data_IF_400635531431
#
_entry.id   IF_400635531431
#
_cell.length_a   1.000
_cell.length_b   1.000
_cell.length_c   1.000
_cell.angle_alpha   90.00
_cell.angle_beta   90.00
_cell.angle_gamma   90.00
#
_symmetry.space_group_name_H-M   'P 1'
#
loop_
_entity.id
_entity.type
_entity.pdbx_description
1 polymer ?
#
# COMPACT_ATOMS: atom_id res chain seq x y z
N UNK A 1 10.37 16.11 1.35
CA UNK A 1 9.37 16.99 1.55
C UNK A 1 9.44 17.76 0.18
N UNK A 2 7.94 18.22 -0.47
CA UNK A 2 8.35 18.96 -1.48
C UNK A 2 8.18 20.65 -1.18
N UNK A 3 9.44 21.27 -2.25
CA UNK A 3 9.64 22.40 -1.68
C UNK A 3 8.46 23.34 -1.61
N UNK A 4 8.09 23.78 -0.24
CA UNK A 4 6.96 24.60 0.19
C UNK A 4 7.15 25.89 -0.58
N UNK A 5 7.96 26.66 -1.11
CA UNK A 5 7.89 27.73 -2.07
C UNK A 5 7.02 27.10 -3.45
N UNK A 6 7.17 26.12 -4.34
CA UNK A 6 6.16 25.26 -5.27
C UNK A 6 4.64 25.75 -4.86
N UNK A 7 4.22 25.83 -3.79
CA UNK A 7 3.12 26.39 -3.55
C UNK A 7 2.59 27.41 -2.82
N UNK A 8 3.90 28.20 -2.22
CA UNK A 8 3.34 29.69 -1.61
C UNK A 8 4.00 30.52 -2.43
N UNK A 9 4.67 30.31 -3.17
CA UNK A 9 5.59 31.00 -4.02
C UNK A 9 5.93 30.83 -5.67
N UNK A 10 5.31 29.75 -6.01
CA UNK A 10 5.93 29.64 -7.26
C UNK A 10 5.56 30.13 -8.66
N UNK A 11 4.94 31.51 -8.78
CA UNK A 11 3.86 32.12 -9.59
C UNK A 11 3.40 31.01 -10.42
N UNK A 12 3.43 31.10 -11.65
CA UNK A 12 3.24 30.75 -13.02
C UNK A 12 3.36 28.71 -12.83
N UNK A 13 3.95 28.70 -11.60
CA UNK A 13 4.47 27.21 -11.66
C UNK A 13 3.68 26.79 -10.35
N UNK A 14 2.91 27.47 -10.11
CA UNK A 14 2.29 27.43 -8.23
C UNK A 14 1.62 25.92 -8.66
N UNK A 15 1.63 25.23 -7.81
CA UNK A 15 0.97 23.88 -7.90
C UNK A 15 -0.07 23.97 -6.70
N UNK A 16 -1.52 23.30 -7.26
CA UNK A 16 -2.79 23.35 -6.62
C UNK A 16 -2.84 23.40 -5.36
N UNK A 17 -1.86 22.75 -4.29
CA UNK A 17 -2.06 22.48 -2.84
C UNK A 17 -0.64 21.71 -2.48
N UNK A 18 0.02 22.10 -1.35
CA UNK A 18 0.88 21.47 -0.93
C UNK A 18 0.38 19.46 -0.57
N UNK A 19 1.27 18.81 -2.02
CA UNK A 19 0.40 17.57 -1.91
C UNK A 19 1.37 17.09 -3.11
N UNK A 20 1.06 15.46 -2.97
CA UNK A 20 1.48 14.63 -4.29
C UNK A 20 0.99 13.33 -4.42
N UNK A 21 0.34 12.96 -5.41
CA UNK A 21 0.32 11.46 -5.78
C UNK A 21 1.53 11.26 -6.40
N UNK A 22 1.78 9.36 -5.74
CA UNK A 22 3.26 8.86 -6.39
C UNK A 22 2.74 7.27 -6.59
N UNK A 23 3.10 6.42 -7.48
CA UNK A 23 3.05 5.61 -7.70
C UNK A 23 4.75 4.96 -7.87
N UNK A 24 5.51 3.87 -7.40
CA UNK A 24 7.15 4.20 -7.69
C UNK A 24 7.32 3.23 -8.79
N UNK A 25 5.84 2.59 -9.33
CA UNK A 25 6.08 1.52 -10.51
C UNK A 25 6.93 0.36 -10.04
N UNK A 26 7.55 -0.73 -11.11
CA UNK A 26 8.53 -1.43 -11.17
C UNK A 26 9.46 -1.91 -12.03
N UNK A 27 10.22 -2.59 -12.16
CA UNK A 27 11.42 -2.68 -13.39
C UNK A 27 11.11 -3.80 -14.07
N UNK A 28 10.52 -4.75 -13.01
CA UNK A 28 9.91 -6.24 -13.69
C UNK A 28 9.24 -6.99 -12.90
N UNK A 29 7.78 -7.11 -14.16
CA UNK A 29 6.99 -6.53 -14.48
C UNK A 29 7.64 -5.15 -15.16
N UNK A 30 7.96 -4.67 -15.90
CA UNK A 30 7.57 -3.10 -16.31
C UNK A 30 7.12 -2.06 -15.85
N UNK A 31 6.69 -1.56 -15.13
CA UNK A 31 5.75 -0.37 -14.83
C UNK A 31 6.31 1.06 -14.66
N UNK A 32 5.85 1.75 -15.20
CA UNK A 32 6.54 3.17 -15.43
C UNK A 32 6.09 3.39 -14.26
N UNK A 33 6.90 4.04 -13.05
CA UNK A 33 6.67 5.31 -11.99
C UNK A 33 5.94 6.94 -12.79
N UNK A 34 5.20 7.19 -11.57
CA UNK A 34 4.15 8.41 -11.46
C UNK A 34 4.42 9.32 -10.09
N UNK A 35 5.25 10.49 -10.04
CA UNK A 35 4.86 11.50 -9.56
C UNK A 35 4.30 12.71 -10.13
N UNK A 36 3.35 13.20 -9.37
CA UNK A 36 2.22 14.65 -9.49
C UNK A 36 2.36 14.92 -8.28
N UNK A 37 3.00 16.81 -8.41
CA UNK A 37 3.23 17.65 -7.62
C UNK A 37 1.47 18.17 -7.65
N UNK A 38 1.12 18.95 -6.59
CA UNK A 38 -0.07 19.29 -6.54
C UNK A 38 -1.59 18.41 -6.69
N UNK A 39 -1.24 17.34 -7.16
CA UNK A 39 -2.19 15.87 -7.84
C UNK A 39 -1.71 14.82 -7.84
N UNK A 40 -2.32 14.32 -8.45
CA UNK A 40 -1.95 12.37 -8.73
C UNK A 40 -2.71 11.79 -9.94
N UNK A 41 -2.18 10.63 -10.86
CA UNK A 41 -2.54 10.12 -11.56
C UNK A 41 -3.68 8.80 -11.30
N UNK A 42 -5.26 9.52 -11.46
CA UNK A 42 -6.08 8.56 -11.09
C UNK A 42 -6.03 7.12 -11.84
N UNK A 43 -5.30 7.21 -13.09
CA UNK A 43 -5.24 5.92 -13.40
C UNK A 43 -4.17 4.43 -12.62
N UNK A 44 -3.41 5.10 -11.82
CA UNK A 44 -2.45 4.55 -10.63
C UNK A 44 -3.33 4.08 -9.76
N UNK A 45 -4.76 4.51 -9.21
CA UNK A 45 -5.36 4.41 -7.90
C UNK A 45 -6.51 3.58 -8.60
N UNK A 46 -6.88 2.14 -8.00
CA UNK A 46 -7.17 0.91 -8.39
C UNK A 46 -8.45 0.58 -7.46
N UNK A 47 -9.82 1.11 -7.60
CA UNK A 47 -11.14 0.51 -6.60
C UNK A 47 -11.04 1.90 -5.53
N UNK A 48 -10.41 1.08 -4.45
CA UNK A 48 -11.03 2.23 -3.36
C UNK A 48 -9.48 2.74 -3.03
N UNK A 49 -9.81 4.06 -2.05
CA UNK A 49 -7.87 4.80 -0.96
C UNK A 49 -8.52 4.64 0.06
N UNK A 50 -8.17 4.37 0.81
CA UNK A 50 -8.20 4.19 2.64
C UNK A 50 -7.21 6.00 2.77
N UNK A 51 -7.98 7.67 3.36
CA UNK A 51 -7.67 8.42 3.77
C UNK A 51 -7.04 8.10 5.18
N UNK A 52 -6.26 8.67 5.73
CA UNK A 52 -5.51 8.29 6.84
C UNK A 52 -4.54 9.95 7.66
N UNK A 53 -5.10 10.16 8.56
CA UNK A 53 -4.69 11.52 8.93
C UNK A 53 -2.71 11.24 9.37
N UNK A 54 -1.93 12.21 9.22
CA UNK A 54 -1.26 12.30 9.31
C UNK A 54 -0.60 12.92 10.55
N UNK A 55 -0.21 12.11 11.50
CA UNK A 55 0.69 12.22 13.04
C UNK A 55 1.36 13.57 13.11
N UNK A 56 0.60 14.79 13.69
CA UNK A 56 1.38 15.78 13.98
C UNK A 56 3.21 16.12 14.19
N UNK A 57 3.51 14.88 15.06
CA UNK A 57 4.59 14.86 15.63
C UNK A 57 5.82 14.17 14.80
N UNK A 58 5.31 13.16 13.89
CA UNK A 58 5.71 12.56 13.08
C UNK A 58 6.25 12.44 11.63
N UNK A 59 5.47 12.94 11.01
CA UNK A 59 5.31 13.33 9.96
C UNK A 59 5.20 11.59 9.39
N UNK A 60 5.39 10.48 9.73
CA UNK A 60 5.33 9.40 9.28
C UNK A 60 3.62 9.09 9.10
N UNK A 61 3.88 7.94 7.84
CA UNK A 61 2.33 7.35 7.07
C UNK A 61 2.20 6.26 8.10
N UNK A 62 1.56 5.98 9.09
CA UNK A 62 0.82 4.93 9.80
C UNK A 62 -0.40 4.22 9.49
N UNK A 63 -0.56 3.07 9.45
CA UNK A 63 -1.59 2.59 8.86
C UNK A 63 -1.71 1.29 9.92
N UNK A 64 -3.11 0.92 10.39
CA UNK A 64 -2.87 -0.79 11.15
C UNK A 64 -3.27 -1.49 9.68
N UNK A 65 -2.29 -2.46 10.03
CA UNK A 65 -1.95 -3.85 9.21
C UNK A 65 -2.88 -5.15 10.31
N UNK A 66 -4.18 -5.25 9.25
CA UNK A 66 -4.70 -6.36 10.68
C UNK A 66 -4.13 -7.86 10.42
N UNK A 67 -3.81 -8.01 8.81
CA UNK A 67 -3.35 -9.46 7.98
C UNK A 67 -2.38 -9.49 6.87
N UNK A 68 -1.77 -10.51 6.85
CA UNK A 68 -1.09 -10.55 5.39
C UNK A 68 -2.10 -11.92 5.05
N UNK A 69 -2.02 -12.33 3.87
CA UNK A 69 -2.53 -13.82 3.25
C UNK A 69 -1.90 -14.24 2.01
N UNK A 70 -1.87 -15.16 1.17
CA UNK A 70 -1.41 -15.65 0.33
C UNK A 70 -2.09 -16.38 -0.44
N UNK A 71 -2.36 -15.58 -1.44
CA UNK A 71 -3.90 -16.05 -2.66
C UNK A 71 -3.40 -15.86 -4.07
N UNK A 72 -4.47 -16.91 -5.10
CA UNK A 72 -4.72 -16.97 -6.42
C UNK A 72 -5.49 -16.32 -6.77
N UNK A 73 -5.49 -14.88 -7.75
CA UNK A 73 -6.21 -14.36 -8.28
C UNK A 73 -6.92 -14.93 -9.69
N UNK A 74 -6.52 -15.85 -10.13
CA UNK A 74 -6.70 -16.82 -11.13
C UNK A 74 -5.99 -18.22 -11.72
N UNK A 75 -6.60 -18.85 -12.06
CA UNK A 75 -6.46 -20.81 -12.63
C UNK A 75 -5.84 -21.46 -11.44
N UNK A 76 -4.86 -22.11 -11.59
CA UNK A 76 -4.79 -23.15 -10.68
C UNK A 76 -3.62 -22.89 -9.88
N UNK A 77 -3.35 -23.03 -8.46
CA UNK A 77 -2.85 -22.54 -7.14
C UNK A 77 -1.69 -23.83 -7.39
N UNK A 78 0.05 -22.59 -7.58
CA UNK A 78 1.08 -23.66 -7.21
C UNK A 78 1.21 -24.73 -5.59
N UNK A 79 0.27 -23.78 -5.03
CA UNK A 79 -0.36 -24.45 -3.75
C UNK A 79 -1.44 -25.59 -3.45
N UNK A 80 -1.20 -26.19 -2.62
CA UNK A 80 -2.68 -27.16 -1.83
C UNK A 80 -3.95 -26.09 -1.88
N UNK A 81 -3.81 -24.94 -1.88
CA UNK A 81 -4.97 -23.74 -1.51
C UNK A 81 -4.95 -22.95 -2.39
N UNK A 82 -5.84 -22.01 -2.14
CA UNK A 82 -6.39 -20.85 -2.92
C UNK A 82 -5.83 -19.98 -2.39
N UNK A 83 -6.56 -19.90 -1.30
CA UNK A 83 -6.07 -18.69 -0.18
C UNK A 83 -5.61 -19.35 1.56
N UNK A 84 -4.32 -18.72 1.75
CA UNK A 84 -4.23 -19.00 2.82
C UNK A 84 -3.82 -17.53 3.68
N UNK A 85 -4.84 -17.30 4.89
CA UNK A 85 -4.90 -16.05 5.77
C UNK A 85 -4.05 -16.47 7.00
N UNK A 86 -3.91 -15.21 8.19
CA UNK A 86 -3.41 -15.38 9.00
C UNK A 86 -1.40 -15.54 8.74
N UNK A 87 -1.24 -14.90 8.13
CA UNK A 87 0.33 -15.13 7.94
C UNK A 87 1.18 -13.81 8.81
N UNK A 88 0.78 -12.62 9.21
CA UNK A 88 1.10 -11.37 10.01
C UNK A 88 1.28 -11.68 11.63
N UNK A 89 2.21 -12.73 11.71
CA UNK A 89 2.28 -13.65 13.05
C UNK A 89 3.03 -12.77 14.25
N UNK A 90 3.16 -12.69 14.89
CA UNK A 90 3.70 -11.90 16.28
C UNK A 90 4.98 -12.92 16.51
N UNK A 91 5.67 -11.84 17.68
CA UNK A 91 6.35 -13.24 18.34
C UNK A 91 5.81 -13.81 18.87
N UNK A 92 4.60 -14.03 19.63
CA UNK A 92 4.20 -14.72 20.55
C UNK A 92 2.88 -15.77 19.26
N UNK A 93 3.39 -15.49 17.99
CA UNK A 93 2.76 -16.87 17.50
C UNK A 93 1.17 -16.92 17.00
N UNK A 94 0.86 -15.50 17.08
CA UNK A 94 -0.61 -14.89 17.09
C UNK A 94 -0.95 -14.19 16.22
N UNK A 95 -1.65 -13.89 15.25
CA UNK A 95 -1.97 -12.91 14.92
C UNK A 95 -2.75 -11.91 14.75
N UNK A 96 -2.43 -10.57 15.01
CA UNK A 96 -2.87 -9.82 15.65
C UNK A 96 -2.60 -8.11 14.89
N UNK A 97 -3.57 -7.57 14.97
CA UNK A 97 -3.37 -5.90 14.25
C UNK A 97 -2.65 -5.51 14.76
N UNK A 98 -0.85 -4.60 13.73
CA UNK A 98 -0.41 -3.51 14.41
C UNK A 98 -0.59 -2.22 13.60
N UNK A 99 0.06 -1.30 14.22
CA UNK A 99 0.59 -0.04 13.44
C UNK A 99 2.22 -0.16 12.53
N UNK A 100 1.45 -0.27 11.32
CA UNK A 100 2.98 -0.04 10.48
C UNK A 100 2.99 0.70 10.21
N UNK A 101 4.30 0.94 9.29
CA UNK A 101 5.10 2.72 8.54
C UNK A 101 5.11 2.45 7.26
N UNK A 102 4.37 3.15 6.18
CA UNK A 102 4.84 3.34 4.82
C UNK A 102 6.19 3.92 4.74
N UNK A 103 7.02 3.41 4.23
CA UNK A 103 7.92 4.11 3.94
C UNK A 103 8.88 3.68 2.45
N UNK A 104 9.07 5.17 1.62
CA UNK A 104 9.87 4.89 -0.04
C UNK A 104 11.14 5.09 0.23
N UNK A 105 12.15 4.99 1.18
CA UNK A 105 13.07 5.25 1.58
C UNK A 105 13.62 3.95 1.93
N UNK A 106 12.63 3.30 2.64
CA UNK A 106 13.37 1.54 2.87
C UNK A 106 13.14 0.65 1.54
N UNK A 107 13.78 -0.27 1.28
CA UNK A 107 13.85 -0.79 0.59
C UNK A 107 13.00 -2.38 0.49
N UNK A 108 13.13 -2.74 1.49
CA UNK A 108 12.58 -4.42 1.90
C UNK A 108 10.71 -4.18 2.24
N UNK A 109 10.48 -5.11 2.77
CA UNK A 109 9.31 -5.03 3.85
C UNK A 109 9.83 -5.48 5.04
N UNK A 110 10.13 -4.67 6.48
CA UNK A 110 10.59 -5.19 7.83
C UNK A 110 9.60 -5.81 8.31
N UNK A 111 9.50 -6.81 8.16
CA UNK A 111 8.08 -7.34 9.23
C UNK A 111 8.97 -7.73 10.39
N UNK A 112 7.91 -8.86 11.09
CA UNK A 112 8.62 -9.71 12.50
C UNK A 112 8.89 -11.23 11.80
N UNK A 113 10.00 -11.91 12.30
CA UNK A 113 10.84 -13.37 12.03
C UNK A 113 9.44 -13.91 11.94
N UNK A 114 8.62 -14.68 12.75
CA UNK A 114 7.69 -15.27 12.49
C UNK A 114 6.29 -15.24 11.34
N UNK A 115 6.25 -13.58 11.05
CA UNK A 115 5.43 -13.05 9.54
C UNK A 115 6.29 -13.51 8.77
N UNK A 116 7.84 -13.10 8.28
CA UNK A 116 8.86 -13.63 7.32
C UNK A 116 8.35 -15.35 6.99
N UNK A 117 8.59 -15.57 8.19
CA UNK A 117 9.15 -17.55 8.35
C UNK A 117 7.30 -17.86 7.78
N UNK A 118 6.23 -17.11 8.31
CA UNK A 118 5.23 -17.93 7.60
C UNK A 118 4.71 -18.07 6.21
N UNK A 119 5.57 -16.80 6.02
CA UNK A 119 5.22 -16.33 4.01
C UNK A 119 6.09 -17.51 3.34
N UNK A 120 7.55 -17.07 3.66
CA UNK A 120 8.65 -18.18 3.02
C UNK A 120 8.45 -19.62 3.48
N UNK A 121 7.19 -20.64 4.20
CA UNK A 121 7.13 -21.79 4.46
C UNK A 121 6.64 -22.28 3.27
N UNK A 122 6.00 -21.60 2.12
CA UNK A 122 5.63 -21.67 0.88
C UNK A 122 6.60 -21.68 -0.37
N UNK A 123 7.66 -21.01 -0.08
CA UNK A 123 8.53 -20.74 -1.20
C UNK A 123 9.95 -21.01 -1.48
N UNK A 124 10.27 -21.73 -2.68
CA UNK A 124 11.72 -22.30 -2.22
C UNK A 124 12.61 -21.01 -2.28
N UNK A 125 12.77 -20.76 -0.91
CA UNK A 125 14.11 -20.02 -0.44
C UNK A 125 14.54 -20.32 0.53
N UNK A 126 15.66 -19.97 1.03
CA UNK A 126 16.71 -19.81 2.21
C UNK A 126 17.11 -18.93 2.76
N UNK A 127 17.05 -18.54 4.31
CA UNK A 127 17.38 -17.18 4.40
C UNK A 127 19.25 -17.27 4.60
N UNK A 128 19.46 -16.50 4.40
CA UNK A 128 20.64 -16.16 4.34
C UNK A 128 21.19 -15.23 5.36
N UNK A 129 21.46 -15.28 6.44
CA UNK A 129 22.16 -14.85 7.71
C UNK A 129 23.41 -13.69 7.70
N UNK A 130 23.78 -13.51 6.47
CA UNK A 130 25.08 -13.01 6.60
C UNK A 130 24.30 -11.61 5.57
N UNK A 131 23.27 -11.59 4.81
CA UNK A 131 22.64 -10.56 4.29
C UNK A 131 21.18 -10.04 4.92
N UNK A 132 20.97 -11.04 5.93
CA UNK A 132 19.69 -10.61 6.24
C UNK A 132 18.18 -10.71 5.63
N UNK A 133 18.35 -11.40 4.57
CA UNK A 133 17.52 -12.02 3.38
C UNK A 133 17.28 -13.24 2.82
N UNK A 134 15.95 -13.74 2.25
CA UNK A 134 15.83 -15.02 1.99
C UNK A 134 15.98 -14.79 0.18
N UNK A 135 16.75 -16.08 0.45
CA UNK A 135 17.12 -16.16 -1.58
C UNK A 135 16.55 -16.98 -2.26
N UNK A 136 15.68 -16.79 -3.39
CA UNK A 136 15.09 -18.00 -3.97
C UNK A 136 16.12 -19.05 -4.75
N UNK A 137 15.95 -20.09 -4.57
CA UNK A 137 16.34 -20.81 -5.56
C UNK A 137 15.32 -21.68 -6.79
N UNK A 138 15.86 -20.40 -7.70
CA UNK A 138 15.63 -20.59 -9.03
C UNK A 138 16.01 -21.65 -9.62
N UNK A 139 16.34 -22.56 -9.37
CA UNK A 139 16.35 -24.08 -10.01
C UNK A 139 15.49 -24.99 -9.91
N UNK A 140 14.44 -24.54 -8.80
CA UNK A 140 13.73 -25.52 -7.88
C UNK A 140 12.21 -25.66 -9.47
N UNK A 141 12.08 -26.64 -9.62
CA UNK A 141 10.57 -26.96 -10.44
C UNK A 141 9.28 -26.25 -10.33
N UNK A 142 9.06 -25.65 -8.62
CA UNK A 142 8.09 -24.99 -7.93
C UNK A 142 7.86 -23.44 -8.49
N UNK A 143 9.57 -22.64 -8.80
CA UNK A 143 9.85 -21.46 -8.58
C UNK A 143 9.38 -20.69 -9.76
N UNK A 144 9.23 -21.24 -10.87
CA UNK A 144 8.49 -20.84 -12.42
C UNK A 144 6.72 -20.63 -11.77
N UNK A 145 6.32 -21.66 -11.71
CA UNK A 145 4.80 -21.39 -11.37
C UNK A 145 4.24 -20.86 -10.09
N UNK A 146 4.89 -20.59 -9.00
CA UNK A 146 4.60 -19.47 -7.84
C UNK A 146 5.02 -17.96 -8.59
N UNK A 147 6.01 -18.29 -8.99
CA UNK A 147 6.56 -16.95 -9.31
C UNK A 147 5.99 -16.09 -10.73
N UNK A 148 5.12 -16.64 -11.47
CA UNK A 148 5.07 -16.30 -12.94
C UNK A 148 3.31 -16.85 -12.91
N UNK A 149 2.87 -17.39 -11.92
CA UNK A 149 1.18 -17.31 -11.81
C UNK A 149 0.49 -16.49 -11.54
N UNK A 150 -0.76 -16.47 -11.02
CA UNK A 150 -1.58 -15.07 -10.92
C UNK A 150 -1.76 -15.57 -9.49
N UNK A 151 -0.57 -15.36 -8.48
CA UNK A 151 -0.14 -15.90 -7.00
C UNK A 151 0.24 -14.12 -6.33
N UNK A 152 -0.39 -13.80 -5.37
CA UNK A 152 0.00 -12.42 -4.93
C UNK A 152 -0.58 -12.97 -2.78
N UNK A 153 0.75 -11.62 -2.20
CA UNK A 153 0.07 -11.66 -1.24
C UNK A 153 -0.91 -10.43 -1.01
N UNK A 154 -1.71 -10.73 -0.10
CA UNK A 154 -2.73 -9.95 0.47
C UNK A 154 -2.64 -8.94 1.50
N UNK A 155 -2.46 -7.83 1.75
CA UNK A 155 -2.09 -6.57 2.92
C UNK A 155 -2.96 -6.29 2.96
N UNK A 156 -3.87 -6.78 4.20
CA UNK A 156 -5.52 -6.13 4.70
C UNK A 156 -4.98 -4.88 5.72
N UNK A 157 -5.53 -4.06 5.41
CA UNK A 157 -5.17 -2.79 6.38
C UNK A 157 -6.57 -2.09 6.87
N UNK A 158 -6.38 -1.33 8.41
CA UNK A 158 -7.95 -0.76 8.33
C UNK A 158 -7.74 0.30 7.97
N UNK A 159 -9.19 0.75 6.99
CA UNK A 159 -9.23 1.88 6.12
C UNK A 159 -9.51 3.06 6.67
N UNK A 160 -9.71 4.02 6.36
CA UNK A 160 -9.91 5.73 6.72
C UNK A 160 -10.01 5.38 8.33
N UNK A 161 -8.87 5.38 9.10
CA UNK A 161 -8.92 5.21 10.59
C UNK A 161 -10.12 4.44 11.05
N UNK A 162 -10.59 3.77 10.34
CA UNK A 162 -12.18 3.00 11.24
C UNK A 162 -11.38 1.67 11.26
N UNK A 163 -12.36 1.64 12.62
CA UNK A 163 -11.84 -0.23 12.91
C UNK A 163 -12.89 -1.50 12.21
N UNK A 164 -13.97 -0.94 11.20
CA UNK A 164 -15.20 -1.99 10.51
C UNK A 164 -14.61 -1.45 9.47
N UNK A 165 -13.85 -0.50 8.91
CA UNK A 165 -13.40 -0.62 7.21
C UNK A 165 -11.76 -1.65 7.18
N UNK A 166 -11.83 -1.73 6.02
CA UNK A 166 -11.01 -2.45 5.74
C UNK A 166 -10.54 -2.02 4.07
N UNK A 167 -9.24 -1.82 3.83
CA UNK A 167 -8.36 -2.15 2.56
C UNK A 167 -7.05 -3.24 2.37
N UNK A 168 -7.21 -3.22 1.00
CA UNK A 168 -6.48 -4.70 0.93
C UNK A 168 -5.32 -4.36 -0.68
N UNK A 169 -4.13 -4.49 -0.18
CA UNK A 169 -3.26 -4.30 -1.41
C UNK A 169 -2.74 -5.68 -1.06
N UNK A 170 -2.94 -5.88 -2.76
CA UNK A 170 -2.28 -7.05 -3.47
C UNK A 170 -1.10 -6.80 -4.05
N UNK A 171 -0.23 -7.90 -3.77
CA UNK A 171 1.23 -7.70 -4.60
C UNK A 171 1.78 -8.92 -5.12
N UNK A 172 1.13 -8.98 -6.56
CA UNK A 172 2.04 -9.89 -7.13
C UNK A 172 3.34 -10.69 -7.10
N UNK A 173 3.22 -12.09 -6.52
CA UNK A 173 4.80 -12.34 -6.04
C UNK A 173 5.91 -12.48 -7.15
N UNK A 174 5.80 -12.53 -8.12
CA UNK A 174 6.23 -11.75 -9.74
C UNK A 174 7.05 -10.40 -9.15
N UNK A 175 6.43 -9.18 -8.82
CA UNK A 175 7.05 -7.94 -8.09
C UNK A 175 7.98 -8.61 -7.03
N UNK A 176 7.99 -9.23 -6.08
CA UNK A 176 8.64 -10.00 -4.48
C UNK A 176 10.36 -10.92 -5.35
N UNK A 177 10.69 -11.34 -6.61
CA UNK A 177 11.45 -11.75 -7.02
C UNK A 177 12.43 -10.72 -7.68
N UNK A 178 12.80 -10.09 -6.34
CA UNK A 178 14.16 -9.06 -6.80
C UNK A 178 15.24 -9.53 -7.67
N UNK A 179 16.43 -8.43 -7.56
CA UNK A 179 17.59 -9.01 -7.66
C UNK A 179 18.83 -8.11 -7.02
N UNK A 180 19.24 -8.75 -6.15
CA UNK A 180 20.78 -8.38 -5.68
C UNK A 180 21.96 -8.65 -6.84
N UNK A 181 22.80 -7.16 -6.70
CA UNK A 181 23.87 -7.17 -7.63
C UNK A 181 25.33 -6.61 -6.93
N UNK A 182 25.78 -6.40 -7.74
CA UNK A 182 27.30 -5.54 -7.25
C UNK A 182 27.37 -3.99 -6.53
N UNK A 183 27.55 -3.87 -5.50
CA UNK A 183 28.46 -4.43 -4.98
C UNK A 183 27.87 -5.30 -3.90
N UNK A 184 26.79 -5.56 -3.76
CA UNK A 184 25.63 -5.80 -2.48
C UNK A 184 26.43 -7.24 -2.59
N UNK A 185 26.43 -8.03 -3.85
CA UNK A 185 27.26 -9.22 -3.93
C UNK A 185 28.23 -9.54 -5.00
N UNK A 186 28.98 -10.39 -5.16
CA UNK A 186 29.75 -10.83 -6.54
C UNK A 186 29.16 -11.16 -7.59
N UNK A 187 28.06 -12.11 -7.64
CA UNK A 187 27.23 -12.59 -8.52
C UNK A 187 25.64 -12.61 -7.83
N UNK A 188 24.45 -11.74 -9.15
CA UNK A 188 23.46 -11.65 -9.09
C UNK A 188 22.49 -12.83 -8.16
N UNK A 189 22.04 -12.44 -7.08
CA UNK A 189 21.15 -13.40 -6.42
C UNK A 189 19.70 -13.19 -6.57
N UNK A 190 18.83 -13.68 -6.85
CA UNK A 190 17.08 -13.50 -7.06
C UNK A 190 16.66 -13.82 -5.51
N UNK A 191 16.15 -12.50 -4.43
CA UNK A 191 15.60 -12.40 -3.24
C UNK A 191 14.24 -12.12 -2.69
N UNK A 192 13.58 -12.80 -2.20
CA UNK A 192 12.85 -12.58 -1.27
C UNK A 192 12.64 -11.29 -0.22
N UNK A 193 12.08 -9.71 -0.69
CA UNK A 193 12.36 -8.65 -0.10
C UNK A 193 11.74 -8.63 1.49
N UNK A 194 12.07 -9.06 2.03
CA UNK A 194 11.14 -9.48 3.57
C UNK A 194 12.88 -9.74 4.49
N UNK A 195 12.67 -8.22 5.31
CA UNK A 195 13.99 -8.38 5.98
C UNK A 195 13.39 -8.28 7.74
N UNK A 196 13.86 -9.24 8.49
CA UNK A 196 12.99 -9.41 9.84
C UNK A 196 13.42 -8.27 10.46
N UNK A 197 12.20 -7.46 11.29
CA UNK A 197 12.26 -6.68 12.24
C UNK A 197 11.92 -6.26 13.81
N UNK A 198 12.25 -6.47 14.42
CA UNK A 198 11.84 -6.53 16.22
C UNK A 198 11.09 -5.44 16.61
N UNK A 199 10.94 -4.09 15.83
CA UNK A 199 10.43 -3.18 16.31
C UNK A 199 9.06 -2.78 15.13
N UNK A 200 8.76 -2.05 15.30
CA UNK A 200 7.52 -1.32 14.39
C UNK A 200 7.83 -1.87 13.00
N UNK A 201 7.03 -2.30 12.62
CA UNK A 201 6.99 -2.78 11.24
C UNK A 201 6.67 -1.92 9.97
N UNK A 202 7.66 -1.89 8.76
CA UNK A 202 7.75 -1.01 8.00
C UNK A 202 8.04 -1.55 6.71
N UNK A 203 6.96 -0.81 5.67
CA UNK A 203 6.76 -1.52 4.05
C UNK A 203 7.12 -0.50 3.36
N UNK A 204 8.07 -0.94 2.69
CA UNK A 204 9.00 0.24 1.82
C UNK A 204 9.11 -0.44 0.11
N UNK A 205 9.98 0.08 -0.27
CA UNK A 205 9.58 -0.27 -1.89
C UNK A 205 9.37 -1.32 -2.52
N UNK A 206 9.85 -2.68 -1.70
CA UNK A 206 8.98 -3.50 -2.41
C UNK A 206 7.63 -3.85 -2.07
N UNK A 207 7.00 -3.02 -1.11
CA UNK A 207 5.39 -3.04 -1.38
C UNK A 207 5.33 -2.14 -2.29
N UNK A 208 5.73 -1.18 -2.03
CA UNK A 208 4.99 -0.10 -2.50
C UNK A 208 5.10 -0.07 -4.36
N UNK A 209 5.99 -0.48 -5.48
CA UNK A 209 6.05 -1.52 -6.35
C UNK A 209 4.03 -1.85 -6.58
N UNK A 210 3.56 -2.13 -5.79
CA UNK A 210 1.94 -2.34 -5.97
C UNK A 210 0.87 -1.26 -5.55
N UNK A 211 1.47 -0.57 -4.60
CA UNK A 211 0.45 0.42 -3.53
C UNK A 211 0.67 1.91 -4.62
N UNK A 212 -0.24 2.53 -4.56
CA UNK A 212 -0.56 4.47 -4.54
C UNK A 212 -0.12 5.09 -2.91
N UNK A 213 0.47 5.88 -3.03
CA UNK A 213 0.61 6.85 -1.87
C UNK A 213 0.62 8.19 -2.23
N UNK A 214 -0.80 9.02 -1.50
CA UNK A 214 -0.87 10.32 -1.89
C UNK A 214 -0.27 10.70 -0.27
N UNK A 215 -0.54 12.25 -0.32
CA UNK A 215 -0.74 13.00 0.67
C UNK A 215 -0.34 14.27 0.41
N UNK A 216 -1.64 15.06 1.25
CA UNK A 216 -1.78 16.56 1.29
C UNK A 216 -1.52 17.24 2.25
N UNK A 217 -1.03 18.02 2.76
CA UNK A 217 -0.45 18.88 3.57
C UNK A 217 -1.37 20.33 3.78
N UNK A 218 -2.90 20.21 4.05
CA UNK A 218 -3.83 21.24 4.31
C UNK A 218 -2.82 22.77 3.91
N UNK A 219 -2.80 23.60 4.85
CA UNK A 219 -2.22 24.62 5.12
C UNK A 219 -0.80 24.65 5.76
N UNK A 220 -0.01 23.75 5.58
CA UNK A 220 1.55 23.21 6.01
C UNK A 220 1.76 23.40 7.52
N UNK A 221 0.28 23.29 8.33
CA UNK A 221 0.79 23.56 9.54
C UNK A 221 0.90 22.28 10.36
N UNK A 222 1.72 21.55 9.54
CA UNK A 222 2.19 19.83 10.18
C UNK A 222 0.93 18.63 10.17
N UNK A 223 -0.16 18.82 10.02
CA UNK A 223 -1.53 18.21 9.78
C UNK A 223 -1.84 17.55 8.69
N UNK A 224 -2.51 17.24 7.85
CA UNK A 224 -2.55 16.56 6.70
C UNK A 224 -3.64 15.18 6.60
N UNK A 225 -3.59 15.20 5.52
CA UNK A 225 -4.10 13.22 5.08
C UNK A 225 -3.09 12.70 4.06
N UNK A 226 -2.91 11.84 4.43
CA UNK A 226 -2.05 10.45 3.28
C UNK A 226 -3.31 9.58 2.84
N UNK A 227 -3.24 9.22 1.93
CA UNK A 227 -3.85 8.22 0.85
C UNK A 227 -2.76 6.68 0.40
N UNK A 228 -3.39 5.59 0.95
CA UNK A 228 -3.20 4.79 0.00
C UNK A 228 -4.29 3.98 -0.45
N UNK A 229 -3.87 3.16 -1.73
CA UNK A 229 -4.73 2.82 -2.93
C UNK A 229 -4.03 1.31 -3.50
N UNK A 230 -4.58 0.91 -4.08
CA UNK A 230 -3.93 -0.53 -4.84
C UNK A 230 -3.28 0.01 -6.50
N UNK A 231 -2.37 -0.21 -6.45
CA UNK A 231 -1.91 0.56 -7.63
C UNK A 231 -1.86 -0.55 -9.02
N UNK A 232 -1.82 -0.14 -10.25
CA UNK A 232 -2.23 -1.48 -11.40
C UNK A 232 -0.89 -1.96 -11.67
N UNK A 233 -1.14 -3.21 -12.46
CA UNK A 233 0.02 -3.82 -13.69
C UNK A 233 0.68 -3.39 -14.48
N UNK A 234 1.36 -3.85 -15.33
CA UNK A 234 2.11 -3.58 -16.97
C UNK A 234 0.69 -2.93 -18.00
N UNK A 235 -0.39 -3.94 -17.54
CA UNK A 235 -1.70 -3.10 -18.71
C UNK A 235 -2.39 -2.06 -17.86
N UNK A 236 -1.69 -0.97 -17.39
CA UNK A 236 -2.33 -0.01 -16.47
C UNK A 236 -2.79 1.12 -18.00
N UNK A 237 -3.99 1.79 -17.52
CA UNK A 237 -4.36 2.82 -18.31
C UNK A 237 -3.72 3.73 -18.90
N UNK A 238 -4.17 4.81 -19.35
CA UNK A 238 -3.45 6.12 -19.92
C UNK A 238 -4.03 6.80 -18.59
N UNK A 239 -2.66 7.48 -18.23
CA UNK A 239 -2.99 8.40 -17.39
C UNK A 239 -3.60 9.59 -17.00
N UNK A 240 -4.46 9.95 -16.31
CA UNK A 240 -5.44 10.46 -15.84
C UNK A 240 -5.09 11.50 -14.99
N UNK A 241 -4.40 12.76 -15.09
CA UNK A 241 -4.27 13.87 -14.27
C UNK A 241 -5.21 14.33 -13.35
N UNK A 242 -5.26 14.02 -12.10
CA UNK A 242 -6.33 15.12 -11.48
C UNK A 242 -5.78 15.87 -10.27
N UNK A 243 -5.94 17.19 -10.09
CA UNK A 243 -5.63 18.06 -9.18
C UNK A 243 -5.86 17.68 -7.70
N UNK A 244 -4.96 18.03 -6.28
CA UNK A 244 -5.53 17.55 -5.18
C UNK A 244 -5.75 19.13 -4.63
N UNK A 245 -6.80 19.29 -3.84
CA UNK A 245 -6.72 20.61 -3.29
C UNK A 245 -6.71 20.63 -2.28
N UNK A 246 -6.93 22.23 -1.71
CA UNK A 246 -6.20 22.00 -0.26
C UNK A 246 -7.42 21.78 0.61
N UNK A 247 -8.42 21.78 0.25
CA UNK A 247 -9.54 20.89 1.38
C UNK A 247 -9.63 19.46 1.60
N UNK A 248 -8.80 18.41 0.73
CA UNK A 248 -9.14 17.30 0.02
C UNK A 248 -8.56 16.66 0.76
N UNK A 249 -9.79 15.97 1.51
CA UNK A 249 -9.89 14.73 2.78
C UNK A 249 -9.88 13.30 1.83
N UNK A 250 -9.80 13.46 0.75
CA UNK A 250 -10.30 11.95 -0.03
C UNK A 250 -9.87 11.95 -1.18
N UNK A 251 -9.53 10.99 -2.07
CA UNK A 251 -9.44 10.84 -3.80
C UNK A 251 -10.33 9.89 -4.08
N UNK A 252 -10.56 10.24 -5.76
CA UNK A 252 -11.43 9.51 -6.62
C UNK A 252 -10.01 8.11 -7.16
N UNK A 253 -10.82 6.72 -6.86
CA UNK A 253 -10.21 5.94 -7.65
C UNK A 253 -10.65 5.96 -9.19
N UNK A 254 -9.69 5.10 -9.85
CA UNK A 254 -10.43 4.13 -10.99
C UNK A 254 -11.16 3.66 -11.42
N UNK A 255 -11.85 3.07 -11.96
CA UNK A 255 -12.81 1.97 -11.71
C UNK A 255 -12.17 1.09 -12.92
N UNK A 256 -11.17 0.80 -13.12
CA UNK A 256 -10.11 -0.20 -13.85
C UNK A 256 -9.66 -1.14 -12.50
N UNK A 257 -10.10 -2.67 -13.35
CA UNK A 257 -9.90 -3.68 -12.86
C UNK A 257 -8.23 -4.06 -12.35
N UNK A 258 -7.95 -4.42 -11.19
CA UNK A 258 -6.54 -4.72 -11.03
C UNK A 258 -6.04 -6.11 -11.75
N UNK A 259 -6.81 -7.10 -11.63
CA UNK A 259 -7.09 -8.25 -12.63
C UNK A 259 -6.74 -8.29 -14.06
N UNK A 260 -7.51 -6.85 -14.59
CA UNK A 260 -7.16 -7.08 -16.24
C UNK A 260 -5.58 -6.19 -16.14
N UNK A 261 -5.53 -5.43 -15.50
CA UNK A 261 -4.07 -4.65 -15.64
C UNK A 261 -3.21 -5.41 -15.29
N UNK A 262 -2.97 -7.12 -14.87
CA UNK A 262 -2.16 -7.94 -14.68
C UNK A 262 -2.19 -9.39 -15.58
N UNK A 263 -3.48 -9.11 -16.41
CA UNK A 263 -4.00 -10.30 -17.26
C UNK A 263 -2.33 -11.34 -18.16
N UNK A 264 -1.69 -9.80 -18.78
CA UNK A 264 -1.21 -10.14 -19.95
C UNK A 264 0.69 -11.10 -19.20
N UNK A 265 0.64 -10.25 -17.75
CA UNK A 265 1.96 -10.47 -17.15
C UNK A 265 1.85 -11.37 -16.25
N UNK A 266 0.81 -12.27 -16.10
CA UNK A 266 1.07 -13.69 -15.46
C UNK A 266 0.39 -14.85 -16.32
N UNK A 267 1.22 -16.16 -15.65
CA UNK A 267 0.64 -17.47 -16.49
C UNK A 267 -0.22 -17.89 -15.93
N UNK A 268 -1.45 -18.01 -15.71
CA UNK A 268 -2.23 -18.78 -14.55
C UNK A 268 -2.35 -20.22 -15.27
N UNK A 269 -2.21 -20.95 -13.99
CA UNK A 269 -1.60 -22.15 -14.15
C UNK A 269 -3.02 -23.24 -14.49
N UNK A 270 -2.72 -24.65 -14.93
CA UNK A 270 -4.37 -25.02 -15.28
C UNK A 270 -4.48 -25.78 -14.03
N UNK A 271 -6.57 -25.85 -14.10
CA UNK A 271 -6.82 -26.10 -12.80
C UNK A 271 -6.76 -27.89 -12.49
N UNK A 272 -6.16 -28.08 -11.63
CA UNK A 272 -6.23 -29.37 -11.31
C UNK A 272 -7.62 -29.91 -11.62
N UNK A 273 -8.36 -30.67 -12.32
CA UNK A 273 -9.38 -31.33 -12.31
C UNK A 273 -8.79 -32.98 -12.45
N UNK A 274 -9.55 -33.81 -11.53
CA UNK A 274 -8.97 -35.16 -11.29
C UNK A 274 -9.19 -35.48 -13.09
N UNK A 275 -8.46 -36.17 -13.98
CA UNK A 275 -8.09 -36.68 -15.21
C UNK A 275 -9.62 -37.76 -15.44
N UNK A 276 -10.50 -37.57 -16.40
CA UNK A 276 -10.70 -38.49 -17.13
C UNK A 276 -10.09 -38.23 -18.41
N UNK A 277 -9.50 -39.57 -19.15
CA UNK A 277 -8.54 -39.03 -20.27
C UNK A 277 -10.17 -39.35 -21.59
N UNK A 278 -10.03 -38.51 -21.98
CA UNK A 278 -10.59 -38.91 -23.32
C UNK A 278 -9.68 -37.79 -24.45
N UNK A 279 -9.20 -38.53 -25.34
CA UNK A 279 -8.30 -37.98 -26.43
C UNK A 279 -9.51 -36.97 -27.59
N UNK A 280 -10.08 -35.69 -28.07
CA UNK A 280 -9.87 -36.04 -29.37
C UNK A 280 -10.08 -34.13 -29.50
N UNK A 281 -9.44 -33.39 -30.51
CA UNK A 281 -8.76 -32.67 -31.47
C UNK A 281 -9.71 -31.98 -31.30
N UNK A 282 -9.47 -30.30 -31.42
CA UNK A 282 -9.52 -29.16 -32.30
C UNK A 282 -10.84 -29.01 -31.62
N UNK A 283 -10.86 -26.82 -31.90
CA UNK A 283 -11.67 -25.48 -31.94
C UNK A 283 -11.97 -25.01 -30.68
N UNK A 284 -11.27 -23.85 -30.45
CA UNK A 284 -11.65 -22.75 -30.19
C UNK A 284 -13.35 -22.71 -29.05
N UNK A 285 -12.90 -21.92 -27.42
CA UNK A 285 -14.53 -21.88 -26.88
C UNK A 285 -14.75 -20.12 -27.20
N UNK A 286 -15.69 -20.27 -28.36
CA UNK A 286 -16.28 -19.00 -28.01
C UNK A 286 -17.38 -19.29 -27.03
N UNK A 287 -17.43 -18.53 -26.06
CA UNK A 287 -17.91 -18.32 -24.72
C UNK A 287 -19.23 -18.25 -25.05
N UNK A 288 -20.16 -18.75 -23.62
CA UNK A 288 -21.28 -18.77 -23.59
C UNK A 288 -22.39 -17.36 -23.71
N UNK A 289 -23.50 -17.49 -24.61
CA UNK A 289 -24.42 -16.86 -24.08
C UNK A 289 -25.71 -17.78 -24.57
N UNK A 290 -26.74 -17.30 -24.02
CA UNK A 290 -28.41 -18.40 -23.64
C UNK A 290 -28.46 -19.17 -22.36
N UNK A 291 -29.25 -19.53 -21.38
CA UNK A 291 -30.55 -18.57 -21.20
C UNK A 291 -31.31 -19.34 -20.73
N UNK A 292 -32.20 -18.59 -20.09
CA UNK A 292 -33.37 -19.18 -19.62
C UNK A 292 -33.68 -20.14 -17.70
N UNK A 293 -34.25 -19.55 -16.77
CA UNK A 293 -35.39 -18.66 -17.11
C UNK A 293 -35.89 -19.21 -15.41
N UNK A 294 -37.44 -18.21 -15.53
CA UNK A 294 -38.09 -17.84 -14.79
C UNK A 294 -38.85 -18.60 -13.04
N UNK A 295 -39.01 -18.51 -11.77
CA UNK A 295 -39.44 -18.66 -11.19
C UNK A 295 -38.28 -18.76 -9.66
N UNK A 296 -38.74 -18.05 -8.58
CA UNK A 296 -40.39 -18.36 -7.70
C UNK A 296 -40.12 -17.27 -6.60
N UNK A 297 -41.74 -16.35 -6.65
CA UNK A 297 -41.89 -15.70 -6.09
C UNK A 297 -42.83 -15.20 -4.34
N UNK A 298 -42.15 -16.41 -3.67
CA UNK A 298 -42.77 -16.89 -2.60
C UNK A 298 -41.73 -16.51 -1.06
N UNK A 299 -40.65 -16.48 -1.75
CA UNK A 299 -39.18 -16.36 -0.82
C UNK A 299 -39.07 -14.93 -0.19
N UNK A 300 -39.59 -13.87 -0.81
CA UNK A 300 -39.55 -12.12 -0.97
C UNK A 300 -40.43 -11.90 0.13
N UNK A 301 -41.57 -12.20 0.06
CA UNK A 301 -42.50 -11.68 0.79
C UNK A 301 -42.09 -11.58 2.16
N UNK A 302 -41.99 -12.88 2.82
CA UNK A 302 -41.21 -13.60 3.82
C UNK A 302 -40.07 -12.40 4.45
N UNK A 303 -39.21 -12.89 3.91
CA UNK A 303 -38.00 -11.79 4.17
C UNK A 303 -38.36 -10.17 4.81
N UNK A 304 -39.83 -9.67 3.60
CA UNK A 304 -39.74 -8.23 3.86
C UNK A 304 -40.62 -8.29 5.00
N UNK A 305 -41.67 -9.14 5.55
CA UNK A 305 -42.52 -9.17 7.21
C UNK A 305 -41.54 -9.23 8.20
N UNK A 306 -40.68 -10.29 7.87
CA UNK A 306 -39.47 -10.72 9.05
C UNK A 306 -38.66 -9.10 9.42
N UNK A 307 -38.28 -9.02 8.42
CA UNK A 307 -37.34 -7.60 8.21
C UNK A 307 -38.09 -5.89 8.88
N UNK A 308 -39.63 -6.18 8.77
CA UNK A 308 -40.75 -4.88 9.54
C UNK A 308 -40.87 -5.44 10.95
N UNK A 309 -41.59 -6.58 10.80
CA UNK A 309 -41.74 -6.96 12.27
C UNK A 309 -40.34 -6.72 13.08
N UNK A 310 -39.23 -6.98 12.94
CA UNK A 310 -37.87 -6.75 13.55
C UNK A 310 -37.80 -5.10 14.25
N UNK A 311 -37.69 -4.66 13.06
CA UNK A 311 -37.41 -3.17 13.02
C UNK A 311 -38.36 -2.17 14.15
N UNK A 312 -39.51 -2.88 14.06
CA UNK A 312 -41.14 -2.16 15.22
C UNK A 312 -40.66 -2.97 16.75
N UNK A 313 -39.82 -3.97 16.73
CA UNK A 313 -39.24 -4.73 17.70
C UNK A 313 -38.26 -3.60 18.54
N UNK A 314 -37.29 -3.24 17.58
CA UNK A 314 -36.12 -2.88 18.11
C UNK A 314 -36.59 -1.18 18.25
N UNK A 315 -37.35 -0.60 17.61
CA UNK A 315 -37.86 0.53 18.09
C UNK A 315 -38.52 1.12 19.38
N UNK A 316 -39.32 -0.21 19.87
CA UNK A 316 -39.94 -0.46 20.97
C UNK A 316 -38.96 0.05 22.14
N UNK A 317 -37.60 -0.72 21.90
CA UNK A 317 -36.59 -0.63 23.13
C UNK A 317 -35.45 0.51 23.08
N UNK A 318 -36.26 1.48 22.46
CA UNK A 318 -35.48 2.89 22.66
C UNK A 318 -36.05 3.95 23.10
N UNK A 319 -36.12 3.80 24.43
CA UNK A 319 -36.19 5.39 25.46
C UNK A 319 -35.24 5.98 25.28
N UNK A 320 -34.76 7.07 25.22
CA UNK A 320 -33.19 7.36 25.89
C UNK A 320 -33.76 8.14 26.62
N UNK A 321 -33.07 7.41 27.54
CA UNK A 321 -32.76 7.65 29.35
C UNK A 321 -31.70 9.02 29.18
N UNK A 322 -32.33 10.33 29.54
CA UNK A 322 -31.74 11.55 30.32
C UNK A 322 -30.64 10.77 31.23
N UNK A 323 -29.10 11.09 31.24
CA UNK A 323 -28.07 10.72 31.94
C UNK A 323 -27.46 11.83 32.15
N UNK A 324 -27.66 12.64 33.37
CA UNK A 324 -26.98 13.80 33.77
C UNK A 324 -25.35 13.35 34.07
N UNK A 325 -24.87 14.96 34.08
CA UNK A 325 -23.05 15.02 33.57
C UNK A 325 -22.31 14.55 34.50
N UNK A 326 -21.30 14.55 33.92
CA UNK A 326 -19.69 14.43 35.19
C UNK A 326 -18.72 14.82 34.34
N UNK A 327 -18.42 16.41 34.38
CA UNK A 327 -17.25 16.93 33.88
C UNK A 327 -15.99 16.27 34.95
N UNK A 328 -14.84 15.68 34.45
CA UNK A 328 -13.50 15.98 34.79
C UNK A 328 -12.61 16.46 34.51
N UNK A 329 -12.81 17.79 35.54
CA UNK A 329 -11.78 19.05 35.34
C UNK A 329 -10.45 17.94 35.01
N UNK A 330 -9.52 18.99 34.05
CA UNK A 330 -7.72 18.58 34.54
C UNK A 330 -7.47 19.78 33.20
N UNK A 331 -6.66 20.67 34.51
CA UNK A 331 -5.08 21.29 34.35
C UNK A 331 -5.03 22.11 33.58
N UNK A 332 -5.17 23.26 33.23
CA UNK A 332 -4.47 24.44 32.23
C UNK A 332 -2.91 24.00 32.62
N UNK A 333 -2.03 23.74 31.68
CA UNK A 333 -1.27 24.20 31.70
C UNK A 333 -0.73 25.72 31.21
N UNK A 334 0.27 26.49 32.34
CA UNK A 334 0.57 27.75 32.22
C UNK A 334 1.51 28.12 30.59
N UNK A 335 0.55 29.30 30.26
CA UNK A 335 1.36 29.83 28.87
C UNK A 335 2.68 30.72 29.41
N UNK A 336 3.82 30.36 29.31
CA UNK A 336 4.85 31.51 29.24
C UNK A 336 4.47 32.30 28.81
N UNK A 337 4.78 34.20 28.94
CA UNK A 337 4.70 35.44 28.87
C UNK A 337 5.74 35.56 27.74
N UNK A 338 4.75 36.48 26.95
CA UNK A 338 5.85 36.98 25.42
C UNK A 338 6.80 38.02 25.95
N UNK A 339 8.24 38.13 25.61
CA UNK A 339 9.03 39.30 25.80
C UNK A 339 8.55 40.51 24.68
N UNK A 340 8.78 41.35 25.23
CA UNK A 340 8.32 42.73 24.47
C UNK A 340 10.08 42.90 23.74
N UNK A 341 10.57 43.97 22.79
CA UNK A 341 11.41 44.41 22.45
C UNK A 341 12.76 44.14 21.48
N UNK A 342 12.98 44.24 20.39
CA UNK A 342 13.85 45.16 19.98
C UNK A 342 12.80 45.70 18.25
N UNK A 343 12.69 46.81 18.45
CA UNK A 343 12.36 47.56 16.89
C UNK A 343 13.36 47.72 15.91
N UNK A 344 13.41 47.17 15.06
CA UNK A 344 14.48 47.26 13.96
C UNK A 344 13.73 46.97 12.36
N UNK A 345 13.41 47.19 11.72
CA UNK A 345 13.16 47.55 10.48
C UNK A 345 14.38 46.22 9.43
N UNK A 346 13.73 45.04 8.87
CA UNK A 346 14.39 44.57 8.05
C UNK A 346 15.27 45.46 6.60
N UNK A 347 16.50 45.48 7.28
CA UNK A 347 17.69 46.00 6.10
C UNK A 347 17.86 45.48 5.12
N UNK A 348 17.82 45.09 3.58
CA UNK A 348 18.41 43.91 2.58
C UNK A 348 20.05 43.80 2.90
N UNK A 349 20.12 43.19 3.09
CA UNK A 349 22.04 42.53 2.59
C UNK A 349 22.58 42.59 1.27
N UNK A 350 23.04 43.96 0.87
CA UNK A 350 23.77 43.96 -0.28
C UNK A 350 24.49 42.88 -0.89
N UNK A 351 23.73 42.62 -2.02
CA UNK A 351 24.41 41.13 -3.00
C UNK A 351 25.66 41.98 -3.76
N UNK A 352 27.09 41.94 -3.14
CA UNK A 352 28.18 42.03 -3.79
C UNK A 352 28.60 40.29 -4.39
N UNK A 353 29.39 40.22 -5.70
CA UNK A 353 29.37 39.55 -6.63
C UNK A 353 30.22 38.18 -6.68
N UNK A 354 30.64 37.30 -5.97
CA UNK A 354 31.46 36.39 -5.62
C UNK A 354 30.69 34.79 -6.18
N UNK A 355 31.79 34.11 -6.91
CA UNK A 355 31.04 32.86 -7.67
C UNK A 355 31.40 32.20 -6.90
N UNK A 356 30.59 30.76 -7.01
CA UNK A 356 30.44 29.65 -6.02
C UNK A 356 31.59 28.70 -6.14
N UNK A 357 32.46 28.63 -5.09
CA UNK A 357 33.31 27.58 -5.09
C UNK A 357 33.14 26.18 -4.77
N UNK A 358 33.48 25.21 -5.55
CA UNK A 358 33.28 23.96 -5.62
C UNK A 358 33.73 23.29 -4.18
N UNK A 359 33.15 22.56 -3.35
CA UNK A 359 34.14 21.61 -2.78
C UNK A 359 34.39 20.33 -3.24
N UNK A 360 35.91 20.53 -3.87
CA UNK A 360 36.70 19.37 -3.71
C UNK A 360 36.92 18.66 -2.65
N UNK A 361 36.33 16.77 -2.43
CA UNK A 361 36.97 16.35 -1.75
C UNK A 361 38.02 15.79 -1.57
N UNK A 362 38.84 15.86 -0.49
CA UNK A 362 40.10 15.68 -0.38
C UNK A 362 40.48 13.97 -0.06
N UNK A 363 41.91 13.62 -1.07
CA UNK A 363 41.90 12.39 -1.08
C UNK A 363 43.55 12.18 0.30
N UNK A 364 43.15 11.44 0.40
CA UNK A 364 43.97 10.12 1.62
C UNK A 364 45.50 11.23 1.71
N UNK A 365 45.90 11.01 2.83
CA UNK A 365 47.17 11.02 3.15
C UNK A 365 47.83 9.24 4.38
N UNK A 366 48.34 8.53 4.40
CA UNK A 366 48.64 7.61 5.39
C UNK A 366 50.55 8.24 5.73
N UNK A 367 51.23 7.80 6.58
CA UNK A 367 52.32 7.83 7.12
C UNK A 367 52.03 7.94 8.84
N UNK A 368 52.36 6.96 9.75
CA UNK A 368 53.55 6.14 9.54
C UNK A 368 53.05 4.73 10.57
#
# INVERSE_FOLDING_TARGET
MIAAWLYTSGGESRIPSYSYGMHIGSVNPAIPGSLVLGGYDKSRVLGEVSSQSIIRSSGTWQIGLKDIGLEVAAGGSPFGFTSKNGLFMQGSGVVAPRSVVIDPTKPYMYLPEPTCDAITAFFPVSFDSTLGLYIWDTTRNNYANITSSATYLSFLFKKDGLNDKTITIKIPLKLLTLTLQDPLVDQNLTYFPCFHSTDTPVLGRAFLQAAFVGVNWFEGNNAGTWFLGQAPGPGLPSADITAINVGDTTLAASSHSWNQSWAKSWHPLADSSPGNSTSSNGDLTTGGKAGIGIGVGVVGVIFIAAGAWIAILRRRRYRPSLGEQNIPCYQEVSELPPSNHMDGLPEELDADHGRPQEMMGRQRHELE
#
